data_IF_651110581297
#
_entry.id   IF_651110581297
#
_cell.length_a   1.000
_cell.length_b   1.000
_cell.length_c   1.000
_cell.angle_alpha   90.00
_cell.angle_beta   90.00
_cell.angle_gamma   90.00
#
_symmetry.space_group_name_H-M   'P 1'
#
loop_
_entity.id
_entity.type
_entity.pdbx_description
1 polymer ?
#
# COMPACT_ATOMS: atom_id res chain seq x y z
N UNK A 1 -3.25 -15.17 -17.25
CA UNK A 1 -4.05 -15.09 -16.12
C UNK A 1 -3.13 -15.62 -15.02
N UNK A 2 -2.47 -14.21 -14.71
CA UNK A 2 -1.88 -14.53 -13.78
C UNK A 2 -2.84 -14.53 -12.25
N UNK A 3 -2.50 -15.25 -11.30
CA UNK A 3 -3.13 -15.20 -10.37
C UNK A 3 -3.32 -13.85 -9.47
N UNK A 4 -4.45 -13.23 -9.59
CA UNK A 4 -4.40 -11.92 -8.76
C UNK A 4 -4.19 -12.21 -6.73
N UNK A 5 -3.30 -12.78 -6.77
CA UNK A 5 -2.63 -13.13 -5.34
C UNK A 5 -2.03 -11.92 -4.75
N UNK A 6 -2.59 -11.25 -3.78
CA UNK A 6 -1.57 -10.27 -3.44
C UNK A 6 -1.33 -10.88 -2.49
N UNK A 7 0.69 -10.87 -2.47
CA UNK A 7 1.30 -11.30 -2.05
C UNK A 7 1.70 -10.40 -0.63
N UNK A 8 1.32 -10.19 0.59
CA UNK A 8 1.87 -9.46 1.51
C UNK A 8 2.52 -9.84 2.50
N UNK A 9 4.17 -9.10 2.51
CA UNK A 9 5.20 -9.38 3.17
C UNK A 9 4.87 -8.99 4.57
N UNK A 10 5.12 -9.86 5.68
CA UNK A 10 5.07 -8.80 7.45
C UNK A 10 6.68 -9.16 7.80
N UNK A 11 7.38 -7.93 7.80
CA UNK A 11 8.64 -7.84 8.70
C UNK A 11 8.03 -7.82 9.90
N UNK A 12 8.77 -8.64 10.80
CA UNK A 12 8.78 -8.63 12.72
C UNK A 12 9.51 -8.63 13.07
N UNK A 13 9.70 -8.08 14.30
CA UNK A 13 11.27 -7.95 15.28
C UNK A 13 10.82 -7.41 16.48
N UNK A 14 11.48 -7.90 17.11
CA UNK A 14 11.34 -8.03 19.22
C UNK A 14 12.04 -6.29 19.17
N UNK A 15 12.91 -5.65 18.38
CA UNK A 15 13.03 -4.10 18.35
C UNK A 15 12.58 -3.57 17.19
N UNK A 16 12.95 -1.87 17.55
CA UNK A 16 11.97 -1.53 16.58
C UNK A 16 12.42 -1.23 15.07
N UNK A 17 12.16 -1.65 13.97
CA UNK A 17 12.41 -1.83 12.65
C UNK A 17 12.15 -0.62 12.15
N UNK A 18 13.01 0.55 12.35
CA UNK A 18 13.08 1.72 11.75
C UNK A 18 13.16 2.17 10.12
N UNK A 19 12.89 2.17 8.89
CA UNK A 19 13.20 1.46 8.01
C UNK A 19 14.05 2.46 7.43
N UNK A 20 15.36 2.53 7.63
CA UNK A 20 16.81 3.39 7.07
C UNK A 20 16.53 3.41 5.51
N UNK A 21 16.31 4.60 4.95
CA UNK A 21 16.48 4.54 3.81
C UNK A 21 17.75 4.57 3.27
N UNK A 22 18.73 5.37 3.83
CA UNK A 22 20.43 4.33 2.90
C UNK A 22 20.65 3.80 2.82
N UNK A 23 20.29 2.60 3.74
CA UNK A 23 20.29 0.94 4.30
C UNK A 23 19.70 0.49 2.66
N UNK A 24 18.55 1.22 2.47
CA UNK A 24 17.64 0.47 1.08
C UNK A 24 18.53 0.83 0.18
N UNK A 25 19.05 2.35 0.11
CA UNK A 25 20.08 2.81 -1.39
C UNK A 25 21.18 1.86 -1.36
N UNK A 26 21.65 1.65 -0.63
CA UNK A 26 23.14 0.76 -0.20
C UNK A 26 22.57 -0.59 -0.56
N UNK A 27 21.51 -1.30 -0.94
CA UNK A 27 21.20 -2.87 -0.42
C UNK A 27 20.91 -3.00 -2.53
N UNK A 28 20.17 -1.62 -2.91
CA UNK A 28 20.09 -0.91 -4.37
C UNK A 28 21.36 -1.30 -5.22
N UNK A 29 22.51 -0.88 -4.49
CA UNK A 29 23.89 -1.36 -5.03
C UNK A 29 24.77 -2.51 -5.82
N UNK A 30 23.86 -3.43 -4.51
CA UNK A 30 24.01 -4.70 -4.90
C UNK A 30 23.46 -5.67 -6.21
N UNK A 31 24.36 -5.93 -7.26
CA UNK A 31 23.11 -6.37 -8.70
C UNK A 31 22.64 -7.36 -8.28
N UNK A 32 22.49 -7.94 -7.53
CA UNK A 32 22.00 -9.69 -6.96
C UNK A 32 20.38 -8.81 -6.52
N UNK A 33 20.84 -8.13 -5.43
CA UNK A 33 19.77 -7.52 -5.07
C UNK A 33 18.29 -7.06 -5.72
N UNK A 34 19.33 -5.86 -6.68
CA UNK A 34 18.83 -5.06 -7.89
C UNK A 34 17.91 -5.94 -9.02
N UNK A 35 18.65 -7.43 -9.45
CA UNK A 35 18.14 -8.08 -10.33
C UNK A 35 17.24 -8.91 -9.77
N UNK A 36 17.05 -9.29 -8.60
CA UNK A 36 15.77 -10.04 -7.92
C UNK A 36 14.43 -8.96 -7.57
N UNK A 37 14.90 -7.72 -7.11
CA UNK A 37 13.68 -7.21 -7.20
C UNK A 37 13.59 -6.21 -8.78
N UNK A 38 13.69 -6.29 -9.97
CA UNK A 38 13.46 -6.10 -10.75
C UNK A 38 12.69 -7.16 -11.16
N UNK A 39 12.59 -8.54 -11.03
CA UNK A 39 11.58 -9.69 -11.61
C UNK A 39 10.34 -9.07 -11.00
N UNK A 40 10.18 -8.12 -10.02
CA UNK A 40 8.75 -8.33 -9.39
C UNK A 40 8.18 -6.28 -9.56
N UNK A 41 8.73 -5.81 -10.66
CA UNK A 41 8.75 -4.79 -10.91
C UNK A 41 9.23 -3.63 -9.46
N UNK A 42 10.37 -3.76 -8.98
CA UNK A 42 10.91 -3.22 -8.23
C UNK A 42 12.04 -2.00 -8.59
N UNK A 43 12.20 -1.32 -8.67
CA UNK A 43 13.66 -0.43 -9.99
C UNK A 43 14.17 0.03 -8.95
N UNK A 44 13.60 0.78 -8.06
CA UNK A 44 14.13 2.03 -6.99
C UNK A 44 14.29 1.74 -5.24
N UNK A 45 14.52 1.86 -4.53
CA UNK A 45 14.79 2.35 -3.24
C UNK A 45 13.06 2.87 -2.86
N UNK A 46 12.24 3.95 -3.68
CA UNK A 46 11.35 4.19 -3.78
C UNK A 46 10.22 3.73 -3.92
N UNK A 47 10.75 2.56 -4.91
CA UNK A 47 9.15 1.67 -5.03
C UNK A 47 8.92 0.46 -4.48
N UNK A 48 10.14 0.18 -3.45
CA UNK A 48 9.97 -0.56 -2.41
C UNK A 48 9.06 0.11 -1.19
N UNK A 49 9.25 1.89 -0.72
CA UNK A 49 8.65 2.56 -0.16
C UNK A 49 6.71 2.62 -0.40
N UNK A 50 7.12 2.96 -1.41
CA UNK A 50 5.68 3.17 -2.19
C UNK A 50 4.70 1.63 -1.87
N UNK A 51 5.14 0.67 -1.81
CA UNK A 51 4.92 -0.75 -1.24
C UNK A 51 4.07 -0.85 0.40
N UNK A 52 4.88 0.10 1.04
CA UNK A 52 4.47 -0.37 2.49
C UNK A 52 2.85 0.34 2.72
N UNK A 53 2.32 -0.62 3.15
CA UNK A 53 0.80 -1.17 3.34
C UNK A 53 0.20 -1.01 4.39
N UNK A 54 1.22 -1.06 5.49
CA UNK A 54 0.61 -0.75 6.99
C UNK A 54 1.90 -0.39 7.65
N UNK A 55 1.15 0.41 8.91
CA UNK A 55 2.45 0.96 9.58
C UNK A 55 2.32 0.02 11.11
N UNK A 56 3.17 0.10 12.20
CA UNK A 56 3.08 -0.67 13.69
C UNK A 56 2.00 -0.36 14.03
N UNK A 57 1.20 0.74 13.77
CA UNK A 57 -0.06 1.53 14.28
C UNK A 57 -0.93 1.12 13.81
N UNK A 58 -0.72 0.67 12.65
CA UNK A 58 -1.90 0.28 11.69
C UNK A 58 -2.65 -0.95 11.85
N UNK A 59 -0.81 -1.92 11.93
CA UNK A 59 -1.04 -3.54 12.28
C UNK A 59 -1.87 -3.58 13.84
N UNK A 60 -1.43 -2.85 14.78
CA UNK A 60 -2.33 -3.08 16.19
C UNK A 60 -3.38 -2.61 16.03
N UNK A 61 -3.83 -1.61 15.14
CA UNK A 61 -5.09 -1.38 15.68
C UNK A 61 -6.03 -2.51 14.58
N UNK A 62 -5.58 -3.09 13.30
CA UNK A 62 -5.84 -4.48 12.91
C UNK A 62 -6.65 -5.22 13.50
N UNK A 63 -5.01 -5.66 14.78
CA UNK A 63 -5.02 -6.96 15.43
C UNK A 63 -5.64 -6.83 16.85
N UNK A 64 -6.18 -5.73 17.34
CA UNK A 64 -6.76 -5.64 18.62
C UNK A 64 -8.25 -6.53 18.84
N UNK A 65 -8.66 -6.66 17.70
CA UNK A 65 -10.56 -7.65 17.89
C UNK A 65 -9.84 -9.43 17.33
N UNK A 66 -8.18 -9.91 16.37
CA UNK A 66 -8.43 -10.95 16.18
C UNK A 66 -7.71 -11.30 17.46
N UNK A 67 -7.60 -12.85 17.43
CA UNK A 67 -7.12 -14.14 18.43
C UNK A 67 -6.17 -14.58 17.90
N UNK A 68 -5.56 -14.46 18.62
CA UNK A 68 -3.94 -15.17 17.66
C UNK A 68 -4.58 -16.59 18.18
N UNK A 69 -3.49 -17.26 17.07
CA UNK A 69 -3.99 -18.66 16.58
C UNK A 69 -2.83 -19.76 17.48
N UNK A 70 -3.66 -20.42 18.64
CA UNK A 70 -3.08 -20.83 19.59
C UNK A 70 -2.90 -22.29 19.18
N UNK A 71 -1.69 -23.19 19.27
CA UNK A 71 -1.64 -24.37 18.49
C UNK A 71 -2.53 -25.65 18.81
N UNK A 72 -3.55 -25.52 19.35
CA UNK A 72 -4.21 -26.57 20.22
C UNK A 72 -5.31 -27.13 19.09
N UNK A 73 -5.05 -26.65 17.70
CA UNK A 73 -6.41 -26.38 16.56
C UNK A 73 -4.86 -27.26 15.81
N UNK A 74 -4.98 -28.38 15.44
CA UNK A 74 -4.60 -29.08 14.40
C UNK A 74 -5.55 -29.31 13.20
N UNK A 75 -5.98 -27.97 13.23
CA UNK A 75 -6.90 -27.88 11.56
C UNK A 75 -5.59 -27.38 10.92
N UNK A 76 -4.35 -28.10 10.59
CA UNK A 76 -4.17 -28.46 9.26
C UNK A 76 -4.27 -27.95 8.33
N UNK A 77 -4.17 -26.44 8.30
CA UNK A 77 -3.20 -25.84 6.90
C UNK A 77 -3.80 -26.49 5.76
N UNK A 78 -4.91 -27.51 5.50
CA UNK A 78 -5.80 -27.78 4.23
C UNK A 78 -6.93 -27.35 4.33
N UNK A 79 -7.68 -26.69 5.26
CA UNK A 79 -9.08 -26.68 5.91
C UNK A 79 -8.66 -25.21 5.72
N UNK A 80 -8.30 -23.80 5.71
CA UNK A 80 -8.07 -22.83 5.28
C UNK A 80 -8.30 -23.07 3.15
N UNK A 81 -9.51 -23.53 3.17
CA UNK A 81 -9.50 -24.13 1.64
C UNK A 81 -8.73 -22.62 0.66
N UNK A 82 -8.10 -23.79 -0.28
CA UNK A 82 -7.69 -22.83 -1.50
C UNK A 82 -8.99 -22.37 -2.31
N UNK A 83 -10.24 -22.16 -1.78
CA UNK A 83 -11.70 -21.97 -2.17
C UNK A 83 -11.52 -20.41 -1.35
N UNK A 84 -11.91 -19.79 -3.01
CA UNK A 84 -12.51 -18.18 -3.06
C UNK A 84 -11.34 -17.24 -2.93
N UNK A 85 -10.23 -17.40 -3.45
CA UNK A 85 -9.08 -16.41 -3.98
C UNK A 85 -10.38 -15.14 -4.77
N UNK A 86 -11.60 -14.98 -4.73
CA UNK A 86 -12.17 -14.16 -5.60
C UNK A 86 -11.17 -12.66 -5.68
N UNK A 87 -11.71 -11.96 -6.37
CA UNK A 87 -11.17 -10.36 -6.91
C UNK A 87 -11.41 -9.28 -5.59
N UNK A 88 -13.28 -10.32 -4.94
CA UNK A 88 -13.75 -9.08 -4.01
C UNK A 88 -12.85 -9.34 -2.64
N UNK A 89 -12.07 -10.55 -2.26
CA UNK A 89 -11.18 -11.05 -1.12
C UNK A 89 -10.04 -9.98 -1.13
N UNK A 90 -9.18 -10.03 -2.47
CA UNK A 90 -8.22 -8.72 -2.76
C UNK A 90 -8.50 -7.38 -2.25
N UNK A 91 -9.87 -7.08 -2.95
CA UNK A 91 -10.43 -5.72 -2.93
C UNK A 91 -10.60 -5.27 -1.68
N UNK A 92 -11.39 -6.35 -0.45
CA UNK A 92 -11.15 -5.87 0.59
C UNK A 92 -10.55 -5.75 1.30
N UNK A 93 -9.21 -6.49 1.17
CA UNK A 93 -8.06 -6.42 1.52
C UNK A 93 -7.63 -5.21 1.58
N UNK A 94 -7.22 -5.07 0.26
CA UNK A 94 -6.51 -3.88 -0.46
C UNK A 94 -7.25 -2.61 0.45
N UNK A 95 -8.31 -2.71 0.82
CA UNK A 95 -9.24 -1.44 1.00
C UNK A 95 -8.93 -1.77 2.86
N UNK A 96 -9.47 -2.75 3.52
CA UNK A 96 -8.79 -2.33 5.16
C UNK A 96 -7.34 -2.37 5.45
N UNK A 97 -6.45 -2.77 4.94
CA UNK A 97 -5.06 -1.94 4.56
C UNK A 97 -4.97 -0.71 4.50
N UNK A 98 -5.58 -0.15 3.35
CA UNK A 98 -5.45 1.10 2.99
C UNK A 98 -6.23 2.29 3.96
N UNK A 99 -7.53 1.68 4.34
CA UNK A 99 -8.18 2.41 5.43
C UNK A 99 -7.00 2.69 7.22
N UNK A 100 -6.36 1.75 7.40
CA UNK A 100 -5.71 1.27 8.58
C UNK A 100 -4.12 1.37 8.23
N UNK A 101 -3.25 1.82 7.05
CA UNK A 101 -2.10 2.60 6.63
C UNK A 101 -1.62 3.12 7.58
N UNK A 102 -1.60 4.11 8.10
CA UNK A 102 -1.21 5.08 8.90
C UNK A 102 -0.77 5.97 8.56
N UNK A 103 0.65 6.24 8.80
CA UNK A 103 1.75 7.63 8.20
C UNK A 103 2.96 6.63 7.79
N UNK A 104 3.81 6.37 7.23
CA UNK A 104 4.21 5.07 6.50
C UNK A 104 5.52 6.47 6.74
N UNK A 105 5.35 7.63 6.06
CA UNK A 105 6.68 8.58 5.87
C UNK A 105 7.23 8.82 7.54
N UNK A 106 6.92 8.73 8.43
CA UNK A 106 7.35 8.50 10.08
C UNK A 106 7.88 7.56 10.36
N UNK A 107 7.56 6.50 9.76
CA UNK A 107 8.66 5.16 9.98
C UNK A 107 9.76 5.04 9.43
N UNK A 108 10.13 6.24 8.19
CA UNK A 108 11.28 5.96 7.19
C UNK A 108 12.20 6.75 8.09
N UNK A 109 13.36 6.20 8.18
CA UNK A 109 14.63 7.32 8.79
C UNK A 109 15.26 7.51 7.23
N UNK A 110 15.32 9.27 7.13
CA UNK A 110 15.33 9.90 5.74
C UNK A 110 17.12 9.64 5.84
N UNK A 111 18.11 9.81 7.33
CA UNK A 111 19.18 9.85 7.84
C UNK A 111 19.66 12.03 8.01
N UNK A 112 20.39 12.23 7.23
CA UNK A 112 21.17 13.23 7.64
C UNK A 112 20.48 14.33 6.48
N UNK A 113 19.40 13.77 5.55
CA UNK A 113 18.93 14.15 4.09
C UNK A 113 18.20 15.72 4.89
N UNK A 114 18.43 16.98 3.88
CA UNK A 114 18.12 18.32 4.36
C UNK A 114 16.30 17.96 3.77
N UNK A 115 15.58 18.94 4.37
CA UNK A 115 14.29 18.64 4.35
C UNK A 115 13.76 18.95 2.64
N UNK A 116 14.40 19.72 1.80
CA UNK A 116 14.48 19.53 0.61
C UNK A 116 14.73 18.02 0.22
N UNK A 117 15.52 17.87 -0.31
CA UNK A 117 15.62 16.31 -0.47
C UNK A 117 14.79 14.79 0.75
N UNK A 118 14.35 15.28 1.73
CA UNK A 118 13.18 14.47 2.30
C UNK A 118 12.24 14.61 1.54
N UNK A 119 11.44 15.60 1.17
CA UNK A 119 10.45 16.00 0.37
C UNK A 119 10.09 15.49 -0.76
N UNK A 120 11.44 15.99 -1.29
CA UNK A 120 11.86 15.35 -3.14
C UNK A 120 11.68 13.83 -3.34
N UNK A 121 12.16 12.99 -2.17
CA UNK A 121 12.22 11.56 -1.95
C UNK A 121 11.14 11.41 -1.82
N UNK A 122 10.00 11.83 -1.07
CA UNK A 122 8.90 11.20 -0.36
C UNK A 122 7.60 11.55 -1.64
N UNK A 123 8.24 12.95 -2.52
CA UNK A 123 7.34 12.94 -3.67
C UNK A 123 7.60 12.24 -4.75
N UNK A 124 8.65 11.75 -5.09
CA UNK A 124 9.35 10.24 -5.59
C UNK A 124 8.42 9.22 -5.55
N UNK A 125 8.45 8.77 -3.99
CA UNK A 125 7.59 7.35 -3.18
C UNK A 125 6.25 7.99 -3.86
N UNK A 126 5.90 8.82 -3.86
CA UNK A 126 4.35 8.98 -4.17
C UNK A 126 3.54 8.51 -5.70
N UNK A 127 5.06 9.03 -6.30
CA UNK A 127 4.84 9.04 -7.82
C UNK A 127 5.04 7.45 -8.09
N UNK A 128 5.66 6.36 -7.64
CA UNK A 128 5.84 4.94 -7.71
C UNK A 128 4.49 4.22 -6.96
N UNK A 129 4.13 5.08 -6.01
CA UNK A 129 2.94 4.47 -5.54
C UNK A 129 2.06 4.58 -6.93
N UNK A 130 1.98 5.59 -7.53
CA UNK A 130 0.70 5.88 -8.25
C UNK A 130 0.98 4.44 -9.63
N UNK A 131 2.45 4.15 -10.38
CA UNK A 131 2.22 3.29 -10.64
C UNK A 131 2.29 2.04 -10.35
N UNK A 132 2.10 1.99 -9.26
CA UNK A 132 1.67 0.84 -8.76
C UNK A 132 -0.10 0.54 -8.63
N UNK A 133 -0.61 1.77 -8.99
CA UNK A 133 -2.33 1.64 -8.33
C UNK A 133 -2.31 1.38 -6.72
N UNK A 134 -1.42 2.38 -6.12
CA UNK A 134 -1.53 2.60 -4.39
C UNK A 134 -2.02 4.04 -4.35
N UNK A 135 -3.27 4.12 -4.77
CA UNK A 135 -3.74 5.50 -4.59
C UNK A 135 -3.82 6.20 -3.41
N UNK A 136 -3.78 5.48 -2.17
CA UNK A 136 -4.37 5.86 -0.76
C UNK A 136 -2.87 6.13 -0.19
N UNK A 137 -1.91 5.01 0.10
CA UNK A 137 -0.51 5.36 -0.30
C UNK A 137 0.60 6.72 -1.14
N UNK A 138 -0.21 6.57 -2.60
CA UNK A 138 0.49 8.20 -3.06
C UNK A 138 -0.16 9.34 -2.34
N UNK A 139 -1.47 9.50 -2.24
CA UNK A 139 -2.19 10.47 -1.20
C UNK A 139 -1.37 10.87 0.03
N UNK A 140 -0.65 9.72 1.04
CA UNK A 140 -0.25 9.92 1.69
C UNK A 140 1.17 10.82 2.07
N UNK A 141 1.72 9.69 1.18
CA UNK A 141 3.32 10.17 0.66
C UNK A 141 3.47 11.92 0.03
N UNK A 142 2.57 12.09 -0.84
CA UNK A 142 2.40 12.96 -1.41
C UNK A 142 2.10 13.94 -0.22
N UNK A 143 1.66 14.29 0.43
CA UNK A 143 1.23 14.80 1.50
C UNK A 143 2.01 15.05 2.90
N UNK A 144 2.94 14.19 3.21
CA UNK A 144 4.02 14.16 3.73
C UNK A 144 5.04 14.84 2.97
N UNK A 145 5.62 15.09 2.21
CA UNK A 145 6.27 16.12 1.29
C UNK A 145 6.06 17.23 1.30
N UNK A 146 4.99 17.73 0.96
CA UNK A 146 4.39 18.66 1.44
C UNK A 146 4.38 19.30 2.99
N UNK A 147 4.20 18.50 3.49
CA UNK A 147 4.01 18.89 4.88
C UNK A 147 5.25 19.41 5.55
N UNK A 148 6.74 17.89 4.93
CA UNK A 148 8.17 18.43 5.42
C UNK A 148 8.24 20.24 5.06
N UNK A 149 7.87 20.34 3.18
CA UNK A 149 8.93 21.28 2.91
C UNK A 149 7.84 21.52 1.50
N UNK A 150 7.35 22.65 0.99
CA UNK A 150 6.43 23.06 -0.25
C UNK A 150 7.37 22.23 -1.86
N UNK A 151 6.37 21.55 -2.16
CA UNK A 151 6.81 21.02 -3.15
C UNK A 151 6.19 20.94 -4.34
N UNK A 152 6.46 21.05 -5.31
CA UNK A 152 5.49 21.38 -6.70
C UNK A 152 4.91 20.01 -7.28
N UNK A 153 6.22 18.92 -7.32
CA UNK A 153 5.81 17.29 -7.56
C UNK A 153 4.73 16.93 -7.24
N UNK A 154 4.87 17.16 -5.41
CA UNK A 154 3.91 16.50 -4.80
C UNK A 154 2.39 17.50 -4.89
N UNK A 155 2.28 18.76 -4.79
CA UNK A 155 0.88 19.51 -5.43
C UNK A 155 0.53 18.57 -6.54
N UNK A 156 1.14 18.33 -7.52
CA UNK A 156 1.08 18.18 -9.39
C UNK A 156 0.24 16.65 -8.76
N UNK A 157 0.72 15.46 -7.80
CA UNK A 157 0.34 14.25 -7.27
C UNK A 157 -1.14 14.67 -7.05
N UNK A 158 -0.70 15.18 -6.02
CA UNK A 158 -2.51 15.46 -5.40
C UNK A 158 -3.42 15.94 -6.30
N UNK A 159 -3.33 16.58 -7.42
CA UNK A 159 -3.95 17.15 -8.15
C UNK A 159 -4.65 16.49 -9.25
N UNK A 160 -3.73 15.35 -9.02
CA UNK A 160 -3.99 14.40 -10.12
C UNK A 160 -4.69 13.63 -9.32
N UNK A 161 -4.56 12.92 -8.28
CA UNK A 161 -5.57 12.12 -7.68
C UNK A 161 -6.67 12.26 -7.30
N UNK A 162 -7.11 14.09 -6.66
CA UNK A 162 -8.34 14.61 -6.71
C UNK A 162 -9.14 14.25 -7.80
N UNK A 163 -8.47 14.31 -9.00
CA UNK A 163 -9.13 14.67 -10.80
C UNK A 163 -9.67 13.00 -10.93
N UNK A 164 -8.66 11.74 -10.92
CA UNK A 164 -9.29 10.73 -10.80
C UNK A 164 -9.99 10.31 -9.82
N UNK A 165 -10.25 10.85 -8.43
CA UNK A 165 -11.30 10.49 -7.72
C UNK A 165 -12.77 11.10 -8.09
N UNK A 166 -12.64 12.11 -8.60
CA UNK A 166 -13.74 12.65 -8.91
C UNK A 166 -14.22 12.35 -10.66
N UNK A 167 -13.43 11.54 -11.14
CA UNK A 167 -13.52 10.35 -12.67
C UNK A 167 -14.38 9.44 -11.99
N UNK A 168 -14.39 8.59 -10.68
CA UNK A 168 -14.48 7.59 -9.93
C UNK A 168 -15.81 7.49 -9.74
N UNK A 169 -16.10 8.99 -8.98
CA UNK A 169 -17.28 8.97 -8.54
C UNK A 169 -18.27 9.54 -9.62
N UNK A 170 -18.02 9.98 -10.40
CA UNK A 170 -18.99 10.09 -12.25
C UNK A 170 -19.45 8.80 -12.64
N UNK A 171 -18.80 7.59 -12.63
CA UNK A 171 -18.76 6.62 -13.22
C UNK A 171 -19.50 6.13 -12.22
N UNK A 172 -19.58 6.09 -11.33
CA UNK A 172 -20.45 4.81 -9.91
C UNK A 172 -21.49 5.79 -10.18
N UNK A 173 -21.82 7.11 -10.45
CA UNK A 173 -23.56 7.56 -10.19
C UNK A 173 -24.08 7.60 -11.74
N UNK A 174 -23.21 7.23 -12.59
CA UNK A 174 -23.72 7.20 -14.37
C UNK A 174 -24.35 5.85 -14.41
N UNK A 175 -24.20 4.76 -13.62
CA UNK A 175 -24.35 3.45 -13.76
C UNK A 175 -25.70 3.57 -13.36
N UNK A 176 -26.62 3.27 -14.75
CA UNK A 176 -27.85 2.80 -14.08
C UNK A 176 -28.68 1.93 -12.97
N UNK A 177 -29.41 2.55 -11.91
CA UNK A 177 -29.92 1.57 -11.26
C UNK A 177 -30.68 0.41 -12.14
N UNK A 178 -29.66 -0.86 -12.21
CA UNK A 178 -30.09 -2.07 -12.46
C UNK A 178 -31.61 -2.54 -11.76
N UNK A 179 -32.55 -2.08 -11.97
CA UNK A 179 -33.93 -2.56 -11.68
C UNK A 179 -34.18 -3.92 -11.91
N UNK A 180 -34.26 -4.52 -10.60
CA UNK A 180 -33.96 -5.78 -10.41
C UNK A 180 -36.17 -6.34 -11.15
N UNK A 181 -35.87 -7.64 -11.63
CA UNK A 181 -37.19 -7.54 -12.35
C UNK A 181 -37.61 -8.14 -11.00
N UNK A 182 -38.87 -7.59 -10.56
CA UNK A 182 -40.08 -7.90 -9.88
C UNK A 182 -40.62 -9.55 -10.24
N UNK A 183 -40.43 -10.09 -9.60
CA UNK A 183 -40.93 -11.69 -9.85
C UNK A 183 -42.50 -11.51 -8.86
N UNK A 184 -42.84 -11.32 -10.23
CA UNK A 184 -44.84 -11.28 -9.85
C UNK A 184 -44.96 -13.20 -9.61
N UNK A 185 -45.11 -12.87 -8.48
CA UNK A 185 -45.97 -14.45 -8.14
C UNK A 185 -47.27 -15.00 -9.33
N UNK A 186 -46.93 -15.98 -9.45
CA UNK A 186 -48.24 -16.55 -10.11
C UNK A 186 -48.80 -17.04 -9.35
#
# INVERSE_FOLDING_TARGET
MSSDSANLVILASNQPLPLNYSYLQEAFRDPIVRRELEKTNIASPEAVLSRMSLTPKGVNHLVESVKPNSDDLNQLEYEVGKTYESITFNGENILLLSENMGQPAKYVDWGNATKDEISTRMSTVAMEAIKFGHIVSAYSWARASIEEKDNDVAKRVLKYLEALDKRRLRNTLAQPLMTTPSLMKK
#
